data_IF_479648815922
#
_entry.id   IF_479648815922
#
_cell.length_a   1.000
_cell.length_b   1.000
_cell.length_c   1.000
_cell.angle_alpha   90.00
_cell.angle_beta   90.00
_cell.angle_gamma   90.00
#
_symmetry.space_group_name_H-M   'P 1'
#
loop_
_entity.id
_entity.type
_entity.pdbx_description
1 polymer ?
#
# COMPACT_ATOMS: atom_id res chain seq x y z
N UNK A 1 2.63 11.57 1.19
CA UNK A 1 2.23 10.20 0.30
C UNK A 1 3.09 9.74 0.75
N UNK A 2 4.42 9.33 0.85
CA UNK A 2 5.70 8.53 1.65
C UNK A 2 5.04 7.54 2.54
N UNK A 3 4.18 7.89 3.98
CA UNK A 3 3.73 7.61 4.93
C UNK A 3 2.76 6.26 4.01
N UNK A 4 1.60 6.80 3.41
CA UNK A 4 0.61 5.84 2.83
C UNK A 4 1.39 4.68 1.91
N UNK A 5 2.27 5.33 1.04
CA UNK A 5 2.63 4.56 0.26
C UNK A 5 3.26 3.13 1.29
N UNK A 6 4.36 3.59 2.41
CA UNK A 6 4.80 2.08 3.09
C UNK A 6 3.64 1.57 3.71
N UNK A 7 2.41 1.97 4.23
CA UNK A 7 1.23 1.24 4.87
C UNK A 7 0.77 0.51 4.25
N UNK A 8 0.80 1.09 2.48
CA UNK A 8 -0.14 0.45 1.00
C UNK A 8 1.64 -1.05 0.95
N UNK A 9 2.21 -1.08 0.70
CA UNK A 9 3.23 -1.71 0.78
C UNK A 9 2.35 -2.70 1.77
N UNK A 10 3.25 -2.54 2.65
CA UNK A 10 2.86 -3.44 3.77
C UNK A 10 1.01 -4.14 3.84
N UNK A 11 0.23 -3.55 3.92
CA UNK A 11 -0.93 -4.24 3.07
C UNK A 11 -0.68 -5.57 2.14
N UNK A 12 0.04 -4.78 0.82
CA UNK A 12 0.30 -5.82 -0.04
C UNK A 12 0.56 -6.82 0.21
N UNK A 13 1.90 -6.85 1.32
CA UNK A 13 2.73 -8.03 1.96
C UNK A 13 1.97 -9.39 2.59
N UNK A 14 0.76 -8.54 4.09
CA UNK A 14 -0.27 -9.16 4.46
C UNK A 14 -1.31 -9.82 4.12
N UNK A 15 -2.01 -9.21 2.59
CA UNK A 15 -2.83 -9.85 1.75
C UNK A 15 -2.02 -10.88 1.10
N UNK A 16 -1.03 -10.76 0.95
CA UNK A 16 -0.18 -12.10 -0.02
C UNK A 16 0.14 -12.77 0.79
N UNK A 17 0.58 -13.03 2.16
CA UNK A 17 1.14 -13.98 3.04
C UNK A 17 0.08 -14.51 3.66
N UNK A 18 -0.94 -14.37 3.73
CA UNK A 18 -2.67 -14.58 4.28
C UNK A 18 -3.58 -15.35 3.07
N UNK A 19 -2.67 -15.05 2.02
CA UNK A 19 -4.19 -15.02 0.53
C UNK A 19 -5.37 -14.76 0.89
N UNK A 20 -5.28 -13.56 1.36
CA UNK A 20 -6.69 -12.61 1.70
C UNK A 20 -7.00 -11.71 0.51
N UNK A 21 -8.23 -11.18 0.34
CA UNK A 21 -8.30 -10.35 -0.21
C UNK A 21 -8.09 -8.76 0.19
N UNK A 22 -7.15 -8.00 -0.53
CA UNK A 22 -7.31 -6.33 0.40
C UNK A 22 -8.30 -5.67 -0.21
N UNK A 23 -8.70 -4.83 1.17
CA UNK A 23 -9.52 -3.59 0.88
C UNK A 23 -8.40 -2.42 0.91
N UNK A 24 -8.13 -1.47 -0.74
CA UNK A 24 -7.34 -0.83 -0.24
C UNK A 24 -7.95 0.51 0.55
N UNK A 25 -6.77 1.59 1.31
CA UNK A 25 -7.12 2.21 1.93
C UNK A 25 -7.58 3.49 1.05
N UNK A 26 -8.56 4.54 1.92
CA UNK A 26 -8.53 5.64 0.78
C UNK A 26 -7.02 6.53 0.83
N UNK A 27 -7.17 6.62 -0.65
CA UNK A 27 -6.07 7.91 -0.42
C UNK A 27 -6.04 8.91 -0.89
N UNK A 28 -5.09 10.20 0.06
CA UNK A 28 -4.88 11.35 0.32
C UNK A 28 -3.60 11.54 -0.40
N UNK A 29 -4.45 12.36 -1.99
CA UNK A 29 -3.28 13.51 -2.67
C UNK A 29 -3.38 14.57 -2.52
N UNK A 30 -1.71 15.49 -2.57
CA UNK A 30 -1.43 16.66 -2.57
C UNK A 30 -1.71 17.20 -4.10
N UNK A 31 -1.32 16.49 -5.21
CA UNK A 31 -1.47 17.20 -6.28
C UNK A 31 -2.25 16.27 -7.33
N UNK A 32 -3.12 16.76 -8.16
CA UNK A 32 -4.06 15.99 -9.19
C UNK A 32 -2.80 15.55 -10.62
N UNK A 33 -3.23 14.14 -11.09
CA UNK A 33 -2.46 13.32 -12.14
C UNK A 33 -3.12 14.19 -13.49
N UNK A 34 -2.28 14.85 -14.11
CA UNK A 34 -2.36 15.18 -15.72
C UNK A 34 -0.71 14.99 -16.11
N UNK A 35 -1.17 15.00 -17.65
CA UNK A 35 0.20 14.81 -18.83
C UNK A 35 1.31 15.98 -18.92
N UNK A 36 1.17 17.19 -17.88
CA UNK A 36 1.82 18.28 -18.48
C UNK A 36 1.73 19.13 -17.45
N UNK A 37 3.02 20.14 -16.99
CA UNK A 37 3.25 20.74 -16.04
C UNK A 37 1.80 21.85 -15.75
N UNK A 38 1.94 21.36 -14.46
CA UNK A 38 0.82 22.74 -13.72
C UNK A 38 0.91 22.52 -12.33
N UNK A 39 0.66 23.39 -11.69
CA UNK A 39 0.93 24.09 -9.82
C UNK A 39 0.38 22.92 -8.93
N UNK A 40 -0.22 21.62 -9.11
CA UNK A 40 -1.04 20.54 -8.63
C UNK A 40 -1.95 20.58 -9.00
N UNK A 41 -3.22 21.44 -9.39
CA UNK A 41 -4.29 21.19 -10.08
C UNK A 41 -4.50 21.67 -11.38
N UNK A 42 -5.48 20.64 -11.75
CA UNK A 42 -5.48 20.42 -13.95
C UNK A 42 -5.89 21.96 -14.25
N UNK A 43 -5.14 22.90 -14.67
CA UNK A 43 -5.82 24.34 -15.52
C UNK A 43 -7.63 24.05 -15.37
N UNK A 44 -8.14 24.94 -14.58
CA UNK A 44 -9.64 25.03 -15.17
C UNK A 44 -10.30 24.47 -14.06
N UNK A 45 -9.95 23.32 -13.38
CA UNK A 45 -10.67 22.31 -12.62
C UNK A 45 -11.04 23.79 -11.15
N UNK A 46 -12.36 23.15 -10.63
CA UNK A 46 -12.52 24.11 -9.20
C UNK A 46 -12.05 23.04 -7.99
N UNK A 47 -11.46 21.87 -8.46
CA UNK A 47 -10.83 20.84 -7.13
C UNK A 47 -10.07 21.56 -6.12
N UNK A 48 -10.26 21.19 -5.06
CA UNK A 48 -8.81 21.25 -3.59
C UNK A 48 -8.47 20.59 -3.18
N UNK A 49 -7.39 20.86 -2.67
CA UNK A 49 -6.25 20.34 -2.12
C UNK A 49 -5.96 20.34 -0.59
N UNK A 50 -6.04 19.22 -0.04
CA UNK A 50 -5.34 17.98 -0.61
C UNK A 50 -6.86 16.96 -0.96
N UNK A 51 -7.15 15.51 -1.56
CA UNK A 51 -8.36 15.49 -1.69
C UNK A 51 -8.41 13.97 -1.64
N UNK A 52 -9.72 13.08 -1.26
CA UNK A 52 -8.94 11.55 -1.80
C UNK A 52 -9.42 11.58 -3.25
N UNK A 53 -8.10 10.57 -3.64
CA UNK A 53 -7.48 10.19 -4.71
C UNK A 53 -7.84 9.14 -5.12
N UNK A 54 -8.32 9.16 -6.75
CA UNK A 54 -8.80 7.95 -7.37
C UNK A 54 -7.65 6.64 -7.28
N UNK A 55 -7.28 5.62 -7.57
CA UNK A 55 -6.59 4.38 -7.00
C UNK A 55 -5.54 4.60 -7.96
N UNK A 56 -5.77 4.70 -9.24
CA UNK A 56 -5.27 4.69 -10.67
C UNK A 56 -4.06 6.43 -10.67
N UNK A 57 -4.56 7.32 -9.42
CA UNK A 57 -3.65 7.94 -9.01
C UNK A 57 -2.23 7.95 -8.82
N UNK A 58 -2.14 6.72 -7.74
CA UNK A 58 -1.07 6.27 -7.16
C UNK A 58 -0.18 4.75 -7.75
N UNK A 59 -1.60 4.01 -8.52
CA UNK A 59 -1.44 2.69 -8.67
C UNK A 59 -1.75 2.72 -10.12
N UNK A 60 -0.68 2.17 -10.91
CA UNK A 60 -0.82 1.45 -12.21
C UNK A 60 -2.04 0.47 -12.28
N UNK A 61 -3.09 0.71 -12.26
CA UNK A 61 -4.63 -0.25 -11.85
C UNK A 61 -4.77 -1.35 -13.26
N UNK A 62 -3.96 -0.92 -13.86
CA UNK A 62 -4.26 -2.23 -15.26
C UNK A 62 -3.43 -3.35 -15.01
N UNK A 63 -1.85 -3.03 -14.77
CA UNK A 63 -1.17 -3.52 -14.30
C UNK A 63 -1.12 -4.46 -13.08
N UNK A 64 -1.38 -3.89 -11.87
CA UNK A 64 -2.69 -4.29 -10.78
C UNK A 64 -3.07 -5.50 -10.81
N UNK A 65 -4.59 -5.22 -11.64
CA UNK A 65 -5.17 -6.48 -12.18
C UNK A 65 -4.75 -7.47 -12.67
N UNK A 66 -4.14 -7.12 -13.85
CA UNK A 66 -3.33 -8.10 -14.81
C UNK A 66 -1.91 -9.30 -14.23
N UNK A 67 -1.51 -8.23 -13.11
CA UNK A 67 -1.05 -9.37 -12.35
C UNK A 67 -1.14 -10.12 -11.68
N UNK A 68 -2.73 -10.20 -11.06
CA UNK A 68 -3.03 -11.14 -10.46
C UNK A 68 -2.70 -11.98 -8.91
N UNK A 69 -1.71 -10.67 -8.73
CA UNK A 69 -0.50 -11.17 -7.58
C UNK A 69 -1.33 -11.25 -6.17
N UNK A 70 -2.73 -10.24 -5.93
CA UNK A 70 -3.45 -10.11 -4.77
C UNK A 70 -4.88 -9.65 -5.05
N UNK A 71 -5.62 -10.02 -4.78
CA UNK A 71 -7.52 -10.03 -5.04
C UNK A 71 -7.39 -8.55 -4.40
N UNK A 72 -8.28 -7.15 -4.52
CA UNK A 72 -8.60 -6.60 -3.92
C UNK A 72 -9.75 -5.65 -4.04
N UNK A 73 -10.39 -4.75 -2.97
CA UNK A 73 -11.50 -4.10 -3.40
C UNK A 73 -11.17 -2.47 -3.16
N UNK A 74 -11.72 -1.64 -3.79
CA UNK A 74 -11.55 -0.65 -3.44
C UNK A 74 -12.07 0.10 -2.28
N UNK A 75 -11.51 1.36 -1.67
CA UNK A 75 -11.85 2.27 -0.40
C UNK A 75 -13.11 1.94 0.22
N UNK A 76 -14.42 2.08 -0.76
CA UNK A 76 -15.71 2.63 -0.13
C UNK A 76 -16.40 0.76 -0.05
N UNK A 77 -15.96 0.13 -0.54
CA UNK A 77 -16.49 -1.40 -0.50
C UNK A 77 -17.08 -1.65 0.51
N UNK A 78 -16.61 -1.13 1.60
CA UNK A 78 -17.72 -1.99 3.16
C UNK A 78 -18.73 -0.64 3.54
N UNK A 79 -18.44 0.59 2.27
CA UNK A 79 -19.80 1.69 2.74
C UNK A 79 -21.07 0.90 2.00
N UNK A 80 -20.27 0.66 0.66
CA UNK A 80 -21.34 -0.15 -0.71
C UNK A 80 -22.40 -0.40 0.51
N UNK A 81 -23.89 -0.36 -0.04
CA UNK A 81 -25.19 -0.82 0.58
C UNK A 81 -24.81 -2.07 -0.17
N UNK A 82 -24.77 -2.60 -0.96
CA UNK A 82 -24.57 -4.06 -1.90
C UNK A 82 -23.68 -4.77 -1.27
N UNK A 83 -23.05 -4.67 -0.43
CA UNK A 83 -21.82 -4.78 0.72
C UNK A 83 -22.73 -6.09 0.82
N UNK A 84 -22.30 -7.45 1.51
CA UNK A 84 -23.09 -8.17 2.43
C UNK A 84 -22.99 -7.84 3.89
N UNK A 85 -23.77 -7.54 4.77
CA UNK A 85 -23.48 -7.36 6.07
C UNK A 85 -22.79 -8.52 6.74
N UNK A 86 -22.25 -9.41 6.37
CA UNK A 86 -21.51 -10.17 7.06
C UNK A 86 -20.23 -9.87 6.98
N UNK A 87 -19.86 -9.30 5.71
CA UNK A 87 -18.81 -8.88 4.96
C UNK A 87 -18.29 -7.64 6.08
N UNK A 88 -19.50 -6.25 6.27
CA UNK A 88 -19.46 -5.67 7.05
C UNK A 88 -18.58 -5.67 8.52
N UNK A 89 -19.67 -6.48 9.34
CA UNK A 89 -19.22 -6.63 10.78
C UNK A 89 -18.78 -7.82 11.16
N UNK A 90 -18.40 -8.78 10.30
CA UNK A 90 -17.08 -9.73 10.89
C UNK A 90 -16.34 -9.41 10.75
N UNK A 91 -15.26 -8.97 11.79
CA UNK A 91 -14.22 -8.13 12.28
C UNK A 91 -13.64 -8.48 13.53
N UNK A 92 -11.69 -8.63 12.84
CA UNK A 92 -11.16 -8.85 14.04
C UNK A 92 -10.06 -7.79 13.69
N UNK A 93 -10.06 -6.99 15.03
CA UNK A 93 -9.02 -5.90 15.15
C UNK A 93 -7.40 -6.79 14.85
N UNK A 94 -6.59 -5.97 14.58
CA UNK A 94 -5.44 -6.46 14.87
C UNK A 94 -4.61 -4.83 14.98
N UNK A 95 -3.55 -5.00 16.38
CA UNK A 95 -2.69 -3.82 16.49
C UNK A 95 -1.23 -4.67 16.55
N UNK A 96 -0.54 -3.55 15.96
CA UNK A 96 0.93 -3.47 15.50
C UNK A 96 1.76 -2.96 16.65
N UNK A 97 2.01 -4.18 17.75
CA UNK A 97 2.59 -3.11 19.08
C UNK A 97 3.98 -4.19 19.33
N UNK A 98 5.12 -3.33 20.06
CA UNK A 98 5.93 -3.85 20.69
C UNK A 98 5.57 -4.66 22.08
N UNK A 99 6.19 -5.50 22.42
CA UNK A 99 6.04 -6.47 23.85
C UNK A 99 6.31 -5.97 24.94
N UNK A 100 5.35 -5.21 25.61
CA UNK A 100 5.54 -4.30 26.50
C UNK A 100 3.94 -3.55 27.28
N UNK A 101 3.35 -3.04 25.87
CA UNK A 101 2.77 -2.49 26.57
C UNK A 101 1.41 -2.72 26.30
N UNK A 102 1.23 -2.06 27.95
CA UNK A 102 -0.17 -2.75 28.58
C UNK A 102 -1.62 -2.23 27.83
N UNK A 103 -1.04 -1.31 27.51
CA UNK A 103 -2.82 -1.28 26.40
C UNK A 103 -2.55 -1.99 24.70
N UNK A 104 -1.70 -2.28 24.62
CA UNK A 104 -1.80 -3.10 23.43
C UNK A 104 -2.68 -4.45 23.79
N UNK A 105 -3.40 -4.25 22.72
CA UNK A 105 -4.41 -5.56 22.66
C UNK A 105 -6.01 -5.87 23.42
N UNK A 106 -6.02 -4.94 24.05
CA UNK A 106 -7.41 -4.89 24.54
C UNK A 106 -8.65 -5.31 23.92
N UNK A 107 -8.88 -6.65 23.95
CA UNK A 107 -9.80 -7.41 22.87
C UNK A 107 -9.19 -7.81 21.56
N UNK A 108 -8.00 -7.30 20.80
CA UNK A 108 -8.03 -7.69 19.53
C UNK A 108 -6.94 -8.53 19.51
N UNK A 109 -6.45 -9.41 18.18
CA UNK A 109 -5.32 -9.93 17.52
C UNK A 109 -3.98 -9.05 17.48
N UNK A 110 -2.61 -9.55 17.91
CA UNK A 110 -1.70 -8.53 17.91
C UNK A 110 -0.59 -9.36 16.96
N UNK A 111 0.05 -8.38 16.46
CA UNK A 111 1.52 -9.03 15.91
C UNK A 111 2.44 -7.75 15.99
N UNK A 112 3.82 -8.13 16.47
CA UNK A 112 4.95 -7.37 16.51
C UNK A 112 4.81 -6.48 15.48
N UNK A 113 5.87 -5.44 15.94
CA UNK A 113 6.31 -4.36 14.71
C UNK A 113 7.23 -5.38 13.74
N UNK A 114 7.38 -4.85 12.74
CA UNK A 114 8.29 -5.22 11.33
C UNK A 114 8.26 -7.05 11.18
N UNK A 115 7.02 -7.79 11.50
CA UNK A 115 7.00 -9.39 11.66
C UNK A 115 7.19 -9.90 10.00
N UNK A 116 7.26 -10.52 9.73
CA UNK A 116 8.02 -11.45 8.48
C UNK A 116 6.25 -12.40 8.01
N UNK A 117 6.80 -12.44 7.00
CA UNK A 117 5.46 -13.45 6.27
C UNK A 117 5.04 -14.87 7.25
N UNK A 118 6.39 -15.54 7.80
CA UNK A 118 6.15 -16.72 8.45
C UNK A 118 5.36 -16.01 10.28
N UNK A 119 6.05 -15.29 10.63
CA UNK A 119 5.11 -14.91 11.56
C UNK A 119 3.86 -14.25 11.67
N UNK A 120 3.67 -13.52 10.80
CA UNK A 120 2.22 -13.35 9.95
C UNK A 120 1.43 -13.99 9.74
N UNK A 121 1.64 -14.92 8.99
CA UNK A 121 1.37 -16.53 8.72
C UNK A 121 0.74 -17.33 10.52
N UNK A 122 1.42 -17.31 11.03
CA UNK A 122 1.64 -17.84 12.55
C UNK A 122 1.06 -17.81 13.35
N UNK A 123 0.37 -15.95 13.42
CA UNK A 123 -0.43 -15.01 14.29
C UNK A 123 -1.82 -15.28 13.60
N UNK A 124 -2.09 -14.67 12.42
CA UNK A 124 -3.22 -14.46 12.13
C UNK A 124 -3.78 -15.22 10.89
N UNK A 125 -3.05 -16.46 10.47
CA UNK A 125 -2.91 -17.91 9.60
C UNK A 125 -4.49 -18.70 10.21
N UNK A 126 -4.38 -18.71 11.55
CA UNK A 126 -5.97 -19.52 11.78
C UNK A 126 -7.23 -18.18 11.89
N UNK A 127 -6.98 -16.97 11.53
CA UNK A 127 -7.98 -16.73 11.52
C UNK A 127 -8.74 -16.75 10.45
N UNK A 128 -9.97 -17.30 10.39
CA UNK A 128 -10.86 -17.89 9.41
C UNK A 128 -10.97 -16.55 8.13
N UNK A 129 -11.11 -17.30 6.82
CA UNK A 129 -10.93 -16.24 5.68
C UNK A 129 -12.50 -15.73 5.49
N UNK A 130 -13.64 -15.79 6.25
CA UNK A 130 -14.80 -15.06 6.57
C UNK A 130 -14.99 -13.69 7.26
N UNK A 131 -13.63 -13.49 8.45
CA UNK A 131 -13.56 -12.48 9.24
C UNK A 131 -12.63 -11.54 8.48
N UNK A 132 -12.85 -10.30 8.53
CA UNK A 132 -11.99 -9.49 7.67
C UNK A 132 -11.22 -8.58 9.23
N UNK A 133 -9.90 -9.01 8.69
CA UNK A 133 -8.69 -8.32 9.40
C UNK A 133 -8.85 -6.97 9.48
N UNK A 134 -9.11 -6.00 10.21
CA UNK A 134 -8.72 -4.24 10.93
C UNK A 134 -7.79 -4.16 11.36
N UNK A 135 -6.26 -3.60 10.60
CA UNK A 135 -5.52 -3.24 11.14
C UNK A 135 -5.70 -1.65 11.70
N UNK A 136 -5.49 -1.58 12.99
CA UNK A 136 -5.33 -0.34 13.55
C UNK A 136 -4.23 0.77 12.69
N UNK A 137 -3.00 0.15 12.80
CA UNK A 137 -2.00 0.90 11.66
C UNK A 137 -1.71 -0.07 10.81
N UNK A 138 -1.18 -0.30 9.44
CA UNK A 138 -0.17 -0.31 8.46
C UNK A 138 1.30 -0.49 8.90
N UNK A 139 1.32 1.11 9.45
CA UNK A 139 3.21 1.05 9.96
C UNK A 139 3.52 0.10 10.60
N UNK A 140 4.43 -0.51 10.14
CA UNK A 140 5.47 -0.89 10.59
C UNK A 140 4.63 -3.20 11.11
N UNK A 141 3.83 -2.62 10.59
CA UNK A 141 3.15 -4.20 10.22
C UNK A 141 3.59 -5.18 9.32
N UNK A 142 4.49 -4.89 8.59
CA UNK A 142 4.96 -6.20 7.82
C UNK A 142 6.64 -5.70 7.67
N UNK A 143 7.47 -7.08 7.18
CA UNK A 143 8.76 -6.25 7.42
C UNK A 143 9.62 -6.91 5.73
N UNK A 144 8.44 -8.21 5.58
CA UNK A 144 9.08 -8.65 3.58
C UNK A 144 8.63 -10.18 4.02
N UNK A 145 9.02 -11.49 3.22
CA UNK A 145 8.90 -12.66 2.98
C UNK A 145 9.85 -12.67 3.68
N UNK A 146 9.84 -14.41 4.51
CA UNK A 146 10.97 -15.05 5.15
C UNK A 146 11.88 -15.90 3.69
N UNK A 147 10.89 -16.14 2.50
CA UNK A 147 11.16 -17.19 1.49
C UNK A 147 11.73 -15.92 0.93
N UNK A 148 13.17 -15.82 -0.17
CA UNK A 148 14.14 -14.92 -0.81
C UNK A 148 13.25 -14.66 -1.92
N UNK A 149 12.64 -15.98 -2.30
CA UNK A 149 12.48 -15.87 -3.57
C UNK A 149 11.24 -15.12 -3.93
N UNK A 150 10.13 -15.77 -2.90
CA UNK A 150 8.88 -14.96 -2.50
C UNK A 150 9.26 -13.84 -2.22
N UNK A 151 10.08 -12.82 -1.34
CA UNK A 151 10.69 -11.87 -1.10
C UNK A 151 10.76 -10.79 -2.37
N UNK A 152 11.60 -11.57 -3.14
CA UNK A 152 12.18 -10.82 -4.73
C UNK A 152 11.31 -10.39 -5.66
N UNK A 153 9.67 -11.87 -5.69
CA UNK A 153 8.76 -11.91 -6.55
C UNK A 153 7.99 -10.48 -6.03
N UNK A 154 7.80 -10.42 -4.81
CA UNK A 154 7.03 -9.27 -3.80
C UNK A 154 7.83 -8.04 -4.30
N UNK A 155 8.74 -7.66 -4.11
CA UNK A 155 9.33 -6.52 -4.85
C UNK A 155 8.93 -6.56 -5.98
N UNK A 156 9.55 -6.71 -7.34
CA UNK A 156 9.31 -7.07 -8.25
C UNK A 156 8.20 -6.73 -8.83
N UNK A 157 6.23 -6.74 -8.17
CA UNK A 157 5.19 -6.67 -7.63
C UNK A 157 4.95 -5.30 -7.80
N UNK A 158 5.78 -4.88 -6.44
CA UNK A 158 5.50 -3.29 -6.13
C UNK A 158 6.19 -2.69 -7.22
N UNK A 159 7.30 -2.67 -8.22
CA UNK A 159 7.86 -1.83 -8.71
C UNK A 159 6.98 -2.06 -9.91
N UNK A 160 6.27 -3.06 -10.51
CA UNK A 160 5.30 -2.93 -11.82
C UNK A 160 4.10 -2.22 -11.62
N UNK A 161 3.38 -2.14 -10.41
CA UNK A 161 2.15 -1.35 -10.15
C UNK A 161 2.53 -0.06 -9.59
N UNK A 162 3.54 0.42 -9.41
CA UNK A 162 3.80 1.77 -8.77
C UNK A 162 3.36 2.62 -10.29
N UNK A 163 2.48 3.20 -9.85
CA UNK A 163 1.65 4.44 -10.62
C UNK A 163 3.01 6.02 -11.06
N UNK A 164 2.73 6.46 -11.89
CA UNK A 164 3.10 7.90 -12.36
C UNK A 164 2.50 9.02 -11.22
N UNK A 165 3.63 9.62 -11.18
CA UNK A 165 2.89 10.62 -10.52
C UNK A 165 3.52 12.46 -10.98
N UNK A 166 2.93 13.26 -10.71
CA UNK A 166 2.48 14.53 -11.91
C UNK A 166 3.50 15.83 -11.12
N UNK A 167 3.38 16.70 -12.14
CA UNK A 167 4.32 16.78 -13.26
C UNK A 167 5.21 17.84 -13.49
N UNK A 168 6.45 17.86 -12.97
CA UNK A 168 7.90 18.30 -12.93
C UNK A 168 7.82 19.81 -13.58
N UNK A 169 7.81 21.08 -13.73
CA UNK A 169 7.74 21.62 -14.93
C UNK A 169 9.06 22.14 -15.13
N UNK A 170 10.18 22.25 -14.64
CA UNK A 170 12.03 22.56 -14.88
C UNK A 170 12.17 21.70 -14.05
N UNK A 171 13.38 20.25 -14.59
CA UNK A 171 12.99 19.86 -15.94
C UNK A 171 11.81 19.14 -16.24
N UNK A 172 10.82 19.33 -17.48
CA UNK A 172 9.90 18.89 -17.54
C UNK A 172 9.44 17.69 -17.78
N UNK A 173 8.85 16.89 -16.72
CA UNK A 173 8.59 15.22 -16.66
C UNK A 173 7.91 15.26 -15.63
N UNK A 174 7.94 13.74 -15.38
CA UNK A 174 6.87 12.56 -14.83
C UNK A 174 7.73 11.98 -13.90
N UNK A 175 7.47 12.11 -12.19
CA UNK A 175 8.49 11.13 -11.22
C UNK A 175 7.55 9.67 -11.21
N UNK A 176 7.71 8.57 -10.71
CA UNK A 176 7.06 7.48 -10.62
C UNK A 176 6.85 7.37 -8.82
N UNK A 177 6.12 6.82 -8.31
CA UNK A 177 5.59 6.31 -7.04
C UNK A 177 6.92 5.58 -6.46
N UNK A 178 7.44 5.31 -5.45
CA UNK A 178 8.47 4.37 -5.28
C UNK A 178 7.43 3.76 -4.21
N UNK A 179 7.34 2.25 -3.88
CA UNK A 179 6.96 1.45 -2.71
C UNK A 179 7.95 1.12 -2.15
N UNK A 180 8.91 1.41 -2.28
CA UNK A 180 10.24 0.74 -1.92
C UNK A 180 11.09 2.24 -1.47
N UNK A 181 10.68 3.13 -1.52
CA UNK A 181 11.43 4.43 -1.22
C UNK A 181 12.80 4.73 -0.08
N UNK A 182 11.63 3.86 0.85
CA UNK A 182 12.28 3.38 2.64
C UNK A 182 12.97 1.76 2.47
N UNK A 183 13.43 1.31 1.54
CA UNK A 183 13.96 0.21 2.25
C UNK A 183 15.47 0.21 1.14
N UNK A 184 16.56 0.11 1.96
CA UNK A 184 17.64 0.72 1.47
C UNK A 184 18.64 -0.71 1.41
N UNK A 185 19.17 -1.35 0.40
CA UNK A 185 19.03 -1.19 -0.56
C UNK A 185 18.05 -1.31 -1.36
N UNK A 186 17.24 -0.82 -2.76
CA UNK A 186 16.34 -1.37 -3.76
C UNK A 186 16.61 -1.00 -5.20
N UNK A 187 15.80 -1.63 -6.04
CA UNK A 187 16.08 -1.10 -7.32
C UNK A 187 14.39 -0.31 -7.92
N UNK A 188 14.52 0.65 -8.49
CA UNK A 188 13.05 0.93 -8.49
C UNK A 188 12.37 0.46 -9.81
N UNK A 189 11.31 0.79 -10.53
CA UNK A 189 10.70 0.81 -11.32
C UNK A 189 11.73 0.68 -12.97
N UNK A 190 12.57 1.69 -12.51
CA UNK A 190 13.47 2.05 -13.78
C UNK A 190 14.66 1.20 -13.93
N UNK A 191 14.85 0.30 -13.03
CA UNK A 191 15.90 -0.72 -12.93
C UNK A 191 17.27 0.53 -12.20
N UNK A 192 16.85 1.97 -11.92
CA UNK A 192 17.36 2.39 -11.24
C UNK A 192 17.95 1.91 -9.81
N UNK A 193 19.46 1.70 -9.16
CA UNK A 193 19.75 0.91 -7.94
C UNK A 193 19.80 2.36 -6.78
N UNK A 194 19.32 1.97 -5.81
CA UNK A 194 19.71 2.64 -4.81
C UNK A 194 19.64 2.15 -3.56
N UNK A 195 21.20 2.71 -3.30
CA UNK A 195 22.10 2.20 -2.06
C UNK A 195 22.15 3.48 -0.77
N UNK A 196 21.48 4.57 -0.56
CA UNK A 196 21.23 5.38 0.36
C UNK A 196 19.94 6.23 -0.22
N UNK A 197 19.78 7.51 0.58
CA UNK A 197 18.60 8.18 0.98
C UNK A 197 17.28 8.19 -0.72
N UNK A 198 16.27 7.73 -0.64
CA UNK A 198 15.66 8.16 -1.97
C UNK A 198 15.54 9.66 -1.91
N UNK A 199 15.73 9.85 -3.21
CA UNK A 199 15.92 11.21 -4.06
C UNK A 199 14.25 11.39 -4.81
N UNK A 200 14.17 12.66 -5.24
CA UNK A 200 12.88 12.81 -6.51
C UNK A 200 14.17 12.54 -7.78
N UNK A 201 13.63 11.55 -8.57
CA UNK A 201 14.16 11.58 -10.33
C UNK A 201 12.94 11.12 -11.23
N UNK A 202 13.33 11.90 -11.84
CA UNK A 202 12.31 11.89 -13.43
C UNK A 202 12.50 10.00 -13.79
N UNK A 203 11.31 9.81 -13.94
CA UNK A 203 11.62 9.06 -14.88
C UNK A 203 11.95 8.77 -16.41
N UNK A 204 12.44 7.87 -16.77
CA UNK A 204 13.16 7.93 -18.69
C UNK A 204 12.18 8.69 -19.51
#
# INVERSE_FOLDING_TARGET
VNHQLRQLRQAFGVARALGRTLVMPKLVCGNDRWWAPHNGVIPGSSFQRPFACPLDHVIDVNVLVAAKYVDFREYSFLENERTPNSAKQNKAVVSVCEGGDAECGAGGLTVGPRTDSRGIRERLGSVPRTTRLHFTSMLDAFSGFSDASEDEEFRRFLNRIAGIWCCVAAPTGHIWYDLQWDVVPHVDKHNRRWDGEWEMKLGP
#
